data_IF_748371955773
#
_entry.id   IF_748371955773
#
_cell.length_a   1.000
_cell.length_b   1.000
_cell.length_c   1.000
_cell.angle_alpha   90.00
_cell.angle_beta   90.00
_cell.angle_gamma   90.00
#
_symmetry.space_group_name_H-M   'P 1'
#
loop_
_entity.id
_entity.type
_entity.pdbx_description
1 polymer ?
#
# COMPACT_ATOMS: atom_id res chain seq x y z
N UNK A 1 -0.15 17.69 24.15
CA UNK A 1 1.09 17.08 23.04
C UNK A 1 1.41 15.66 23.95
N UNK A 2 1.11 14.38 23.18
CA UNK A 2 0.99 13.47 23.76
C UNK A 2 2.65 12.76 23.31
N UNK A 3 3.16 12.48 24.18
CA UNK A 3 4.94 12.40 24.38
C UNK A 3 4.70 10.58 23.80
N UNK A 4 5.27 10.29 22.25
CA UNK A 4 5.35 9.13 21.23
C UNK A 4 7.11 8.85 21.80
N UNK A 5 6.58 7.51 22.51
CA UNK A 5 8.01 6.95 22.74
C UNK A 5 8.48 5.91 21.73
N UNK A 6 9.98 6.32 22.04
CA UNK A 6 10.71 4.86 21.06
C UNK A 6 9.81 3.50 21.28
N UNK A 7 10.06 3.35 19.63
CA UNK A 7 8.62 1.96 19.65
C UNK A 7 7.09 2.45 19.83
N UNK A 8 6.66 2.88 19.62
CA UNK A 8 5.03 3.03 20.34
C UNK A 8 4.72 3.48 18.38
N UNK A 9 3.49 2.53 18.37
CA UNK A 9 3.07 2.71 16.85
C UNK A 9 2.25 4.51 16.66
N UNK A 10 2.52 4.87 15.30
CA UNK A 10 2.14 6.03 15.27
C UNK A 10 0.87 6.14 14.83
N UNK A 11 0.92 5.31 13.45
CA UNK A 11 -0.62 5.16 12.92
C UNK A 11 -0.01 3.50 12.02
N UNK A 12 -1.38 3.15 12.08
CA UNK A 12 -1.76 1.57 11.18
C UNK A 12 -2.34 2.20 10.68
N UNK A 13 -2.36 2.07 8.72
CA UNK A 13 -2.73 1.89 8.07
C UNK A 13 -2.56 0.86 6.36
N UNK A 14 -4.27 0.35 5.96
CA UNK A 14 -4.52 -0.13 4.98
C UNK A 14 -3.98 0.24 3.34
N UNK A 15 -3.38 -0.10 2.78
CA UNK A 15 -3.06 0.30 1.37
C UNK A 15 -4.56 0.81 0.82
N UNK A 16 -4.73 1.81 0.51
CA UNK A 16 -5.68 2.51 -0.54
C UNK A 16 -5.82 1.48 -1.87
N UNK A 17 -4.86 1.03 -2.77
CA UNK A 17 -4.55 0.40 -3.30
C UNK A 17 -3.24 -0.27 -3.38
N UNK A 18 -2.93 -1.13 -3.95
CA UNK A 18 -1.53 -1.65 -4.07
C UNK A 18 -1.42 -2.83 -4.93
N UNK A 19 -0.01 -3.06 -6.03
CA UNK A 19 0.05 -3.97 -6.98
C UNK A 19 0.99 -5.14 -7.07
N UNK A 20 1.16 -6.40 -6.98
CA UNK A 20 2.76 -7.47 -7.37
C UNK A 20 3.30 -6.28 -8.74
N UNK A 21 4.90 -6.16 -8.45
CA UNK A 21 5.57 -5.76 -9.39
C UNK A 21 5.57 -7.15 -10.35
N UNK A 22 5.52 -7.04 -11.60
CA UNK A 22 5.51 -8.14 -12.98
C UNK A 22 6.02 -9.54 -13.13
N UNK A 23 6.82 -9.68 -12.03
CA UNK A 23 8.28 -10.63 -11.57
C UNK A 23 7.53 -11.51 -10.93
N UNK A 24 6.73 -11.05 -9.69
CA UNK A 24 5.85 -11.54 -8.39
C UNK A 24 4.53 -12.12 -8.79
N UNK A 25 3.76 -11.64 -9.81
CA UNK A 25 2.45 -11.91 -10.20
C UNK A 25 2.66 -13.50 -10.11
N UNK A 26 2.97 -14.00 -10.78
CA UNK A 26 2.93 -15.44 -10.63
C UNK A 26 3.42 -16.51 -9.40
N UNK A 27 4.45 -15.77 -8.56
CA UNK A 27 4.47 -16.45 -7.15
C UNK A 27 4.10 -16.01 -5.76
N UNK A 28 3.43 -14.75 -5.87
CA UNK A 28 2.93 -14.37 -4.65
C UNK A 28 1.12 -13.76 -5.38
N UNK A 29 0.45 -14.13 -4.20
CA UNK A 29 -1.09 -13.92 -4.12
C UNK A 29 -1.38 -12.17 -4.01
N UNK A 30 -2.28 -11.82 -5.26
CA UNK A 30 -2.68 -10.49 -5.71
C UNK A 30 -3.21 -10.09 -4.44
N UNK A 31 -3.44 -10.48 -3.54
CA UNK A 31 -4.50 -9.98 -2.38
C UNK A 31 -3.49 -9.77 -1.18
N UNK A 32 -2.74 -10.36 -0.57
CA UNK A 32 -2.29 -10.56 0.42
C UNK A 32 -0.31 -10.26 0.64
N UNK A 33 0.17 -10.40 -1.27
CA UNK A 33 0.98 -10.96 -1.66
C UNK A 33 2.04 -11.87 -0.74
N UNK A 34 1.75 -12.72 -0.65
CA UNK A 34 2.17 -13.79 0.22
C UNK A 34 2.38 -15.05 -1.44
N UNK A 35 3.68 -15.22 -0.67
CA UNK A 35 4.28 -16.23 -1.88
C UNK A 35 3.54 -17.90 -2.08
N UNK A 36 3.12 -17.96 -2.76
CA UNK A 36 1.69 -19.07 -3.41
C UNK A 36 3.18 -20.24 -3.54
N UNK A 37 1.97 -21.31 -3.14
CA UNK A 37 2.86 -22.60 -3.10
C UNK A 37 2.20 -23.39 -4.22
N UNK A 38 1.01 -22.96 -4.60
CA UNK A 38 0.15 -23.53 -5.82
C UNK A 38 -0.81 -22.73 -6.42
N UNK A 39 -1.32 -22.43 -7.78
CA UNK A 39 -1.14 -21.22 -8.34
C UNK A 39 -3.04 -21.14 -8.46
N UNK A 40 -3.83 -20.76 -7.99
CA UNK A 40 -5.10 -20.54 -9.38
C UNK A 40 -5.35 -19.00 -8.84
N UNK A 41 -5.56 -18.37 -10.27
CA UNK A 41 -5.42 -16.88 -10.36
C UNK A 41 -7.41 -16.06 -10.08
N UNK A 42 -7.22 -15.44 -8.74
CA UNK A 42 -8.29 -14.40 -9.15
C UNK A 42 -8.00 -13.45 -8.94
N UNK A 43 -8.90 -12.68 -10.42
CA UNK A 43 -9.01 -10.89 -10.72
C UNK A 43 -10.00 -10.36 -9.51
N UNK A 44 -9.53 -9.55 -8.75
CA UNK A 44 -11.11 -8.46 -8.30
C UNK A 44 -10.59 -7.53 -8.34
N UNK A 45 -11.16 -6.46 -9.11
CA UNK A 45 -11.14 -5.10 -8.78
C UNK A 45 -12.16 -4.81 -8.43
N UNK A 46 -12.22 -3.75 -7.39
CA UNK A 46 -14.03 -2.88 -6.67
C UNK A 46 -13.56 -1.72 -6.68
N UNK A 47 -14.09 -0.54 -7.66
CA UNK A 47 -14.50 0.53 -7.10
C UNK A 47 -16.11 0.90 -7.34
N UNK A 48 -16.63 1.88 -6.84
CA UNK A 48 -17.91 2.02 -7.02
C UNK A 48 -17.77 3.89 -6.91
N UNK A 49 -18.49 4.43 -6.88
CA UNK A 49 -18.35 5.80 -7.17
C UNK A 49 -19.67 6.34 -6.63
N UNK A 50 -19.35 7.89 -5.76
CA UNK A 50 -19.99 8.79 -6.12
C UNK A 50 -19.45 9.84 -5.59
N UNK A 51 -20.12 11.26 -5.80
CA UNK A 51 -19.57 12.11 -5.82
C UNK A 51 -19.29 13.15 -4.82
N UNK A 52 -18.80 14.24 -4.21
CA UNK A 52 -18.91 15.37 -3.62
C UNK A 52 -18.06 16.22 -4.19
N UNK A 53 -19.07 17.76 -4.38
CA UNK A 53 -18.03 19.11 -4.19
C UNK A 53 -17.78 19.73 -2.70
N UNK A 54 -16.56 20.43 -2.11
CA UNK A 54 -16.54 21.07 -1.28
C UNK A 54 -15.36 21.99 -1.51
N UNK A 55 -16.17 23.39 -1.62
CA UNK A 55 -14.56 24.73 -1.65
C UNK A 55 -14.59 24.94 -0.41
N UNK A 56 -13.24 25.60 0.21
CA UNK A 56 -12.79 26.04 1.19
C UNK A 56 -12.38 25.10 2.20
N UNK A 57 -12.12 23.95 2.49
CA UNK A 57 -11.06 23.06 3.22
C UNK A 57 -9.70 22.54 3.03
N UNK A 58 -9.01 21.92 4.06
CA UNK A 58 -7.78 21.86 3.68
C UNK A 58 -7.33 20.41 3.18
N UNK A 59 -6.77 20.34 1.61
CA UNK A 59 -6.61 19.58 0.85
C UNK A 59 -6.11 18.01 1.68
N UNK A 60 -7.48 16.78 1.42
CA UNK A 60 -7.59 16.02 1.29
C UNK A 60 -8.59 15.66 2.78
N UNK A 61 -9.26 16.30 3.41
CA UNK A 61 -10.00 16.34 4.65
C UNK A 61 -11.62 16.26 4.02
N UNK A 62 -12.12 15.16 4.43
CA UNK A 62 -13.28 15.07 4.42
C UNK A 62 -14.94 16.26 4.91
N UNK A 63 -15.62 16.25 5.19
CA UNK A 63 -16.57 17.09 5.59
C UNK A 63 -17.10 16.56 6.76
N UNK A 64 -16.37 15.80 7.47
CA UNK A 64 -16.30 15.14 8.82
C UNK A 64 -14.99 16.49 9.87
N UNK A 65 -14.47 16.69 8.99
CA UNK A 65 -13.35 17.28 9.63
C UNK A 65 -11.86 15.90 9.31
N UNK A 66 -12.12 15.20 8.87
CA UNK A 66 -10.77 13.37 8.98
C UNK A 66 -10.75 13.45 7.82
N UNK A 67 -9.29 13.51 8.01
CA UNK A 67 -8.40 13.02 6.85
C UNK A 67 -8.53 11.54 6.51
N UNK A 68 -8.43 11.18 5.73
CA UNK A 68 -8.83 9.12 5.18
C UNK A 68 -9.99 8.88 5.97
N UNK A 69 -11.20 9.36 5.75
CA UNK A 69 -12.33 9.14 7.08
C UNK A 69 -12.65 7.68 6.53
N UNK A 70 -13.43 7.10 7.23
CA UNK A 70 -14.30 5.49 7.12
C UNK A 70 -14.64 5.82 5.90
N UNK A 71 -15.58 6.35 5.01
CA UNK A 71 -16.27 6.61 3.78
C UNK A 71 -15.49 6.32 2.78
N UNK A 72 -15.60 5.93 1.58
CA UNK A 72 -15.13 5.75 0.40
C UNK A 72 -14.77 7.30 -0.02
N UNK A 73 -15.62 8.05 -0.14
CA UNK A 73 -14.94 9.78 -0.85
C UNK A 73 -14.29 10.18 0.30
N UNK A 74 -14.08 10.01 1.18
CA UNK A 74 -12.70 10.62 1.71
C UNK A 74 -12.04 9.74 1.41
N UNK A 75 -11.76 8.45 1.61
CA UNK A 75 -10.38 7.84 1.34
C UNK A 75 -10.35 8.03 -0.21
N UNK A 76 -10.62 8.41 -1.30
CA UNK A 76 -10.53 8.80 -2.45
C UNK A 76 -10.30 10.55 -2.22
N UNK A 77 -10.66 11.09 -1.82
CA UNK A 77 -10.24 12.80 -1.54
C UNK A 77 -8.45 12.65 -0.94
N UNK A 78 -8.23 11.33 0.06
CA UNK A 78 -7.11 11.61 0.50
C UNK A 78 -6.37 11.59 -0.69
N UNK A 79 -6.33 10.05 -1.06
CA UNK A 79 -5.28 9.80 -2.20
C UNK A 79 -5.13 11.42 -3.12
N UNK A 80 -6.50 11.50 -4.15
CA UNK A 80 -6.56 12.53 -5.06
C UNK A 80 -5.63 14.24 -4.57
N UNK A 81 -5.56 14.37 -3.08
CA UNK A 81 -4.59 15.29 -2.72
C UNK A 81 -3.17 14.89 -2.59
N UNK A 82 -3.21 13.82 -2.86
CA UNK A 82 -1.43 13.63 -2.78
C UNK A 82 -0.79 14.74 -3.70
N UNK A 83 0.65 15.06 -3.38
CA UNK A 83 1.42 15.81 -4.22
C UNK A 83 1.64 15.12 -5.55
N UNK A 84 1.56 14.75 -6.55
CA UNK A 84 1.79 14.52 -7.88
C UNK A 84 3.11 14.92 -8.62
N UNK A 85 3.63 16.04 -8.25
CA UNK A 85 4.71 16.84 -8.43
C UNK A 85 5.06 17.28 -10.30
N UNK A 86 3.87 16.97 -10.49
CA UNK A 86 4.03 17.24 -12.10
C UNK A 86 4.74 18.60 -13.05
N UNK A 87 4.75 19.67 -12.35
CA UNK A 87 5.00 20.91 -12.17
C UNK A 87 6.87 20.78 -12.01
N UNK A 88 7.60 19.77 -11.58
CA UNK A 88 8.97 19.64 -10.85
C UNK A 88 9.11 18.16 -12.28
N UNK A 89 8.58 17.87 -12.94
CA UNK A 89 8.65 16.66 -12.92
C UNK A 89 9.35 16.90 -15.22
N UNK A 90 10.25 15.92 -15.43
CA UNK A 90 10.57 16.54 -16.46
C UNK A 90 9.79 16.32 -17.67
N UNK A 91 9.93 16.99 -18.65
CA UNK A 91 8.78 17.40 -20.00
C UNK A 91 9.03 15.96 -20.74
N UNK A 92 9.99 14.93 -20.95
CA UNK A 92 9.59 13.57 -21.00
C UNK A 92 8.69 12.43 -20.49
N UNK A 93 9.07 13.07 -18.97
CA UNK A 93 8.11 12.19 -17.99
C UNK A 93 6.43 12.39 -18.47
N UNK A 94 6.69 13.93 -18.57
CA UNK A 94 4.85 14.29 -17.99
C UNK A 94 4.30 13.98 -19.38
N UNK A 95 5.26 14.23 -20.72
CA UNK A 95 4.48 13.26 -22.04
C UNK A 95 4.90 11.89 -21.84
N UNK A 96 5.42 10.84 -21.24
CA UNK A 96 5.12 9.72 -21.35
C UNK A 96 3.63 9.35 -20.59
N UNK A 97 3.64 10.20 -19.34
CA UNK A 97 2.14 10.20 -18.83
C UNK A 97 0.89 10.37 -19.52
N UNK A 98 0.87 11.86 -19.91
CA UNK A 98 -0.05 12.09 -20.77
C UNK A 98 -0.21 11.08 -21.93
N UNK A 99 0.54 10.08 -22.39
CA UNK A 99 0.51 9.52 -23.71
C UNK A 99 -0.18 7.82 -23.15
N UNK A 100 0.87 7.71 -21.94
CA UNK A 100 -0.02 6.40 -21.01
C UNK A 100 -1.53 7.00 -20.92
N UNK A 101 -1.58 8.15 -20.38
CA UNK A 101 -3.27 8.59 -20.03
C UNK A 101 -4.28 8.52 -20.87
N UNK A 102 -4.00 9.31 -21.78
CA UNK A 102 -4.61 8.84 -22.77
C UNK A 102 -5.45 7.58 -23.48
N UNK A 103 -4.14 6.57 -23.67
CA UNK A 103 -4.43 5.49 -23.85
C UNK A 103 -5.14 4.29 -23.23
N UNK A 104 -4.94 4.77 -21.53
CA UNK A 104 -5.59 4.19 -20.82
C UNK A 104 -6.92 4.66 -20.35
N UNK A 105 -7.26 5.96 -20.71
CA UNK A 105 -8.47 6.67 -20.53
C UNK A 105 -9.53 5.86 -22.26
N UNK A 106 -8.94 5.90 -22.93
CA UNK A 106 -9.51 5.49 -24.82
C UNK A 106 -10.04 3.96 -24.14
N UNK A 107 -9.00 2.89 -23.82
CA UNK A 107 -8.97 1.78 -23.61
C UNK A 107 -10.22 1.72 -22.65
N UNK A 108 -9.82 2.29 -21.23
CA UNK A 108 -11.67 2.07 -20.48
C UNK A 108 -12.47 2.72 -21.47
N UNK A 109 -12.60 3.46 -22.13
CA UNK A 109 -13.59 3.86 -22.99
C UNK A 109 -14.42 3.17 -24.04
N UNK A 110 -13.56 2.71 -24.75
CA UNK A 110 -13.59 1.22 -25.96
C UNK A 110 -14.14 0.40 -25.67
N UNK A 111 -13.62 0.05 -24.09
CA UNK A 111 -13.53 -1.73 -23.58
C UNK A 111 -15.25 -1.90 -22.39
N UNK A 112 -15.20 -0.92 -22.09
CA UNK A 112 -16.04 -0.91 -20.72
C UNK A 112 -16.92 0.38 -20.92
N UNK A 113 -18.11 0.02 -20.44
CA UNK A 113 -18.90 0.97 -19.96
C UNK A 113 -19.07 1.93 -19.14
N UNK A 114 -17.45 1.91 -18.71
CA UNK A 114 -17.55 3.22 -17.39
C UNK A 114 -17.92 4.38 -17.53
N UNK A 115 -17.56 5.01 -18.79
CA UNK A 115 -17.91 6.30 -18.92
C UNK A 115 -19.55 6.51 -18.72
N UNK A 116 -20.57 5.99 -19.91
CA UNK A 116 -21.57 5.97 -19.83
C UNK A 116 -22.58 5.29 -18.51
N UNK A 117 -21.99 4.49 -17.75
CA UNK A 117 -22.47 4.36 -16.37
C UNK A 117 -21.97 5.14 -15.36
N UNK A 118 -21.71 6.20 -15.79
CA UNK A 118 -20.98 7.04 -14.29
C UNK A 118 -21.58 9.14 -15.21
N UNK A 119 -22.50 8.93 -16.37
CA UNK A 119 -22.70 10.50 -16.75
C UNK A 119 -23.86 10.40 -15.56
N UNK A 120 -23.96 11.72 -15.22
CA UNK A 120 -25.05 11.89 -14.25
C UNK A 120 -26.00 12.91 -14.83
N UNK A 121 -27.46 12.22 -15.11
CA UNK A 121 -28.27 12.55 -16.06
C UNK A 121 -28.72 13.69 -15.72
N UNK A 122 -29.25 14.21 -14.47
CA UNK A 122 -29.79 15.00 -13.78
C UNK A 122 -28.64 16.24 -12.72
N UNK A 123 -27.54 16.16 -13.15
CA UNK A 123 -26.77 17.58 -13.03
C UNK A 123 -26.47 17.92 -14.21
N UNK A 124 -26.43 19.59 -14.58
CA UNK A 124 -25.94 20.49 -15.54
C UNK A 124 -24.21 20.43 -15.31
N UNK A 125 -23.74 19.50 -15.33
CA UNK A 125 -22.05 19.84 -14.92
C UNK A 125 -21.86 19.13 -16.37
N UNK A 126 -20.29 19.16 -17.24
CA UNK A 126 -19.44 18.73 -18.28
C UNK A 126 -19.98 17.13 -17.86
N UNK A 127 -20.90 16.25 -18.77
CA UNK A 127 -19.99 15.04 -18.95
C UNK A 127 -18.93 14.73 -19.16
N UNK A 128 -18.44 13.47 -18.12
CA UNK A 128 -17.28 12.79 -17.64
C UNK A 128 -17.02 11.66 -19.86
N UNK A 129 -15.80 12.52 -20.31
CA UNK A 129 -15.31 12.62 -21.84
C UNK A 129 -14.14 11.81 -21.32
N UNK A 130 -13.37 11.21 -22.29
CA UNK A 130 -11.94 10.78 -21.98
C UNK A 130 -11.33 11.88 -22.20
N UNK A 131 -11.06 12.96 -22.12
CA UNK A 131 -10.27 13.63 -21.98
C UNK A 131 -10.09 14.04 -20.36
N UNK A 132 -10.99 14.36 -19.84
CA UNK A 132 -11.22 14.66 -18.54
C UNK A 132 -10.97 13.25 -17.67
N UNK A 133 -11.21 12.21 -17.67
CA UNK A 133 -10.60 10.45 -17.46
C UNK A 133 -9.11 10.56 -17.85
N UNK A 134 -8.64 10.84 -18.95
CA UNK A 134 -7.15 11.28 -19.24
C UNK A 134 -6.69 11.70 -18.18
N UNK A 135 -6.93 13.32 -18.27
CA UNK A 135 -6.45 14.11 -17.00
C UNK A 135 -6.36 13.95 -15.25
N UNK A 136 -7.36 12.66 -15.02
CA UNK A 136 -7.64 12.82 -13.90
C UNK A 136 -6.56 10.92 -13.31
N UNK A 137 -6.30 10.31 -14.91
CA UNK A 137 -5.35 9.23 -15.03
C UNK A 137 -4.19 9.91 -14.92
N UNK A 138 -3.84 11.07 -15.34
CA UNK A 138 -2.40 11.53 -15.55
C UNK A 138 -1.64 11.83 -14.35
N UNK A 139 -2.93 12.40 -13.42
CA UNK A 139 -2.35 12.73 -12.05
C UNK A 139 -2.16 11.98 -11.60
N UNK A 140 -2.97 10.78 -11.36
CA UNK A 140 -3.01 9.41 -10.54
C UNK A 140 -1.89 8.65 -10.67
N UNK A 141 -1.05 9.09 -11.96
CA UNK A 141 0.27 7.95 -12.40
C UNK A 141 0.99 8.78 -12.02
N UNK A 142 0.81 9.90 -11.51
CA UNK A 142 1.87 11.03 -11.58
C UNK A 142 2.16 11.03 -10.05
N UNK A 143 1.15 10.93 -9.19
CA UNK A 143 0.93 10.59 -7.71
C UNK A 143 2.02 8.74 -7.21
N UNK A 144 1.31 7.90 -8.64
CA UNK A 144 1.62 7.13 -7.81
C UNK A 144 3.38 7.08 -8.38
N UNK A 145 3.81 7.59 -8.91
CA UNK A 145 5.41 8.33 -8.93
C UNK A 145 6.35 8.82 -7.56
N UNK A 146 5.20 9.44 -7.35
CA UNK A 146 5.70 10.62 -5.89
C UNK A 146 5.38 9.80 -4.67
N UNK A 147 4.52 9.24 -4.74
CA UNK A 147 3.59 8.75 -3.13
C UNK A 147 3.44 7.31 -3.28
N UNK A 148 3.82 6.52 -4.04
CA UNK A 148 3.78 4.89 -4.00
C UNK A 148 5.14 4.51 -3.24
N UNK A 149 4.52 3.70 -1.83
CA UNK A 149 6.24 2.59 -1.53
C UNK A 149 6.04 1.42 -1.98
N UNK A 150 7.32 1.15 -1.07
CA UNK A 150 7.49 -0.41 -1.58
C UNK A 150 6.98 -1.39 -0.57
N UNK A 151 6.47 -2.20 -0.93
CA UNK A 151 6.52 -3.26 -0.16
C UNK A 151 7.38 -4.39 -0.17
N UNK A 152 8.13 -4.84 0.79
CA UNK A 152 8.97 -5.41 0.60
C UNK A 152 8.60 -6.91 1.63
N UNK A 153 9.80 -7.80 1.09
CA UNK A 153 9.76 -9.34 1.81
C UNK A 153 11.14 -9.57 2.14
N UNK A 154 11.54 -10.12 3.27
CA UNK A 154 12.63 -11.10 3.53
C UNK A 154 12.96 -12.36 2.65
N UNK A 155 13.42 -12.46 2.07
CA UNK A 155 13.32 -13.70 1.09
C UNK A 155 15.28 -14.48 1.03
N UNK A 156 15.59 -15.66 1.16
CA UNK A 156 16.37 -15.96 0.35
C UNK A 156 16.96 -16.00 -0.87
N UNK A 157 18.41 -15.38 -0.61
CA UNK A 157 19.11 -15.12 -1.52
C UNK A 157 19.52 -16.29 -2.45
N UNK A 158 19.46 -16.23 -3.80
CA UNK A 158 19.55 -17.03 -4.70
C UNK A 158 21.61 -16.66 -5.09
N UNK A 159 22.31 -17.83 -4.30
CA UNK A 159 23.56 -17.61 -4.44
C UNK A 159 23.96 -19.01 -4.80
N UNK A 160 24.42 -19.66 -6.01
CA UNK A 160 25.38 -20.54 -6.38
C UNK A 160 26.60 -20.93 -5.55
N UNK A 161 26.65 -20.22 -4.39
CA UNK A 161 27.87 -20.38 -2.98
C UNK A 161 28.08 -21.48 -2.15
N UNK A 162 28.61 -22.62 -2.18
CA UNK A 162 28.60 -23.41 -1.40
C UNK A 162 29.01 -23.22 0.22
N UNK A 163 28.30 -22.12 0.49
CA UNK A 163 28.10 -21.23 1.99
C UNK A 163 27.13 -22.43 2.72
N UNK A 164 27.84 -22.62 3.78
CA UNK A 164 26.53 -23.34 4.83
C UNK A 164 25.83 -22.17 5.52
N UNK A 165 26.15 -20.73 5.02
CA UNK A 165 25.37 -19.80 5.47
C UNK A 165 24.24 -19.20 4.40
N UNK A 166 22.94 -19.08 4.79
CA UNK A 166 21.89 -18.75 4.30
C UNK A 166 21.73 -17.56 3.78
N UNK A 167 22.12 -16.94 2.73
CA UNK A 167 22.23 -15.53 2.59
C UNK A 167 20.40 -15.24 2.57
N UNK A 168 20.48 -13.64 3.47
CA UNK A 168 18.87 -13.27 2.87
C UNK A 168 18.81 -11.88 2.76
N UNK A 169 17.81 -11.55 1.81
CA UNK A 169 17.87 -9.87 1.12
C UNK A 169 16.32 -9.67 1.52
N UNK A 170 16.23 -8.21 1.47
CA UNK A 170 15.15 -7.59 1.55
C UNK A 170 14.82 -7.39 -0.15
N UNK A 171 13.45 -8.22 -0.49
CA UNK A 171 13.22 -7.62 -2.02
C UNK A 171 11.81 -6.98 -1.93
N UNK A 172 11.77 -6.17 -2.99
CA UNK A 172 10.17 -5.21 -3.46
C UNK A 172 9.62 -6.77 -4.27
N UNK A 173 8.92 -6.66 -3.66
CA UNK A 173 7.38 -7.77 -4.23
C UNK A 173 5.95 -7.00 -4.76
N UNK A 174 6.17 -5.98 -4.45
CA UNK A 174 4.86 -5.08 -4.63
C UNK A 174 4.73 -3.08 -4.03
N UNK A 175 4.10 -2.57 -4.80
CA UNK A 175 3.56 -1.35 -4.53
C UNK A 175 2.36 -0.85 -4.33
N UNK A 176 2.38 -0.17 -3.21
CA UNK A 176 1.22 0.70 -2.22
C UNK A 176 1.10 2.38 -2.33
N UNK A 177 -0.33 2.34 -2.38
CA UNK A 177 -0.78 4.13 -1.67
C UNK A 177 -0.94 3.74 -0.42
N UNK A 178 -0.65 4.48 0.62
CA UNK A 178 -0.93 4.94 2.05
C UNK A 178 -1.21 6.68 2.35
N UNK A 179 -2.15 6.64 1.90
CA UNK A 179 -2.44 8.32 2.01
C UNK A 179 -2.00 9.40 2.99
N UNK A 180 -2.12 8.22 4.30
CA UNK A 180 -1.61 9.13 6.02
C UNK A 180 -0.23 9.09 5.87
N UNK A 181 0.54 7.75 5.24
CA UNK A 181 1.50 7.75 5.06
C UNK A 181 2.64 8.38 3.98
N UNK A 182 2.21 8.41 3.10
CA UNK A 182 2.81 9.81 2.17
C UNK A 182 2.45 10.86 3.04
N UNK A 183 1.90 11.28 3.83
CA UNK A 183 2.42 12.80 4.51
C UNK A 183 3.41 13.28 5.26
N UNK A 184 3.85 11.39 5.64
CA UNK A 184 5.74 11.58 6.43
C UNK A 184 7.00 12.23 5.11
N UNK A 185 7.62 13.77 5.62
CA UNK A 185 8.52 13.90 4.82
C UNK A 185 9.80 13.12 5.09
N UNK A 186 10.21 13.13 3.62
CA UNK A 186 11.77 12.40 3.79
C UNK A 186 12.82 13.00 4.71
N UNK A 187 13.74 11.90 5.43
CA UNK A 187 14.41 12.82 6.26
C UNK A 187 15.55 11.80 6.13
N UNK A 188 16.71 12.16 6.23
CA UNK A 188 17.88 11.09 6.03
C UNK A 188 18.50 10.59 7.05
N UNK A 189 17.73 11.24 8.11
CA UNK A 189 17.94 10.76 9.54
C UNK A 189 16.49 10.70 10.21
N UNK A 190 15.42 9.45 9.82
CA UNK A 190 14.47 9.69 10.19
C UNK A 190 13.73 9.30 11.66
N UNK A 191 12.75 10.11 12.69
CA UNK A 191 12.29 9.64 14.12
C UNK A 191 11.46 8.81 13.47
N UNK A 192 10.77 8.20 12.63
CA UNK A 192 9.61 7.41 12.56
C UNK A 192 10.08 6.11 11.02
N UNK A 193 9.66 4.81 11.52
CA UNK A 193 10.33 4.12 10.75
C UNK A 193 8.88 3.30 10.25
N UNK A 194 8.42 3.44 8.64
CA UNK A 194 7.25 2.46 7.85
C UNK A 194 7.55 1.44 7.81
N UNK A 195 7.22 0.24 8.87
CA UNK A 195 7.29 -1.43 8.40
C UNK A 195 6.41 -2.27 8.66
N UNK A 196 6.13 -3.35 8.28
CA UNK A 196 5.14 -3.95 8.54
C UNK A 196 5.75 -4.75 9.50
N UNK A 197 4.83 -4.29 10.77
CA UNK A 197 5.18 -5.06 11.89
C UNK A 197 5.74 -6.32 12.36
N UNK A 198 5.82 -7.32 11.65
CA UNK A 198 6.25 -8.56 11.42
C UNK A 198 7.68 -8.44 10.95
N UNK A 199 7.84 -7.62 10.28
CA UNK A 199 9.97 -7.52 9.97
C UNK A 199 10.43 -6.64 10.92
N UNK A 200 9.61 -5.92 11.89
CA UNK A 200 10.27 -5.29 13.04
C UNK A 200 10.45 -6.03 14.07
N UNK A 201 9.55 -7.07 14.50
CA UNK A 201 9.65 -8.46 15.04
C UNK A 201 10.92 -9.27 14.73
N UNK A 202 10.65 -9.74 13.76
CA UNK A 202 11.67 -10.92 12.98
C UNK A 202 12.93 -10.36 13.56
N UNK A 203 13.55 -8.78 13.23
CA UNK A 203 14.73 -8.14 13.57
C UNK A 203 14.85 -7.71 15.03
N UNK A 204 14.07 -7.85 15.55
CA UNK A 204 14.30 -7.61 17.32
C UNK A 204 14.74 -9.17 18.10
N UNK A 205 14.17 -10.25 17.20
CA UNK A 205 14.82 -11.42 17.35
C UNK A 205 16.18 -11.63 17.21
N UNK A 206 16.46 -11.38 15.68
CA UNK A 206 18.12 -11.29 15.38
C UNK A 206 19.08 -10.90 16.33
N UNK A 207 18.40 -9.18 16.84
CA UNK A 207 19.45 -8.54 17.90
C UNK A 207 19.34 -9.15 18.98
N UNK A 208 18.38 -10.42 19.47
CA UNK A 208 18.70 -10.66 20.78
C UNK A 208 17.39 -9.85 21.89
N UNK A 209 16.69 -8.96 21.25
CA UNK A 209 15.71 -8.43 21.73
C UNK A 209 14.23 -9.21 21.63
N UNK A 210 13.93 -10.33 22.44
CA UNK A 210 12.97 -11.59 22.55
C UNK A 210 11.40 -10.90 23.33
N UNK A 211 12.13 -9.96 24.02
CA UNK A 211 10.74 -9.53 24.74
C UNK A 211 10.12 -8.74 23.85
N UNK A 212 10.79 -7.56 22.97
CA UNK A 212 10.26 -6.83 22.03
C UNK A 212 10.17 -7.34 20.99
N UNK A 213 10.48 -8.50 20.34
CA UNK A 213 9.91 -9.56 19.38
C UNK A 213 9.17 -10.33 19.78
N UNK A 214 8.63 -10.84 20.37
CA UNK A 214 7.17 -11.24 20.92
C UNK A 214 6.78 -9.85 21.30
N UNK A 215 6.83 -8.99 21.98
CA UNK A 215 5.44 -8.18 21.96
C UNK A 215 5.00 -7.63 20.69
N UNK A 216 5.58 -7.19 19.56
CA UNK A 216 5.98 -7.12 18.08
C UNK A 216 5.14 -7.90 17.41
N UNK A 217 5.58 -9.25 17.54
CA UNK A 217 4.68 -10.34 16.88
C UNK A 217 3.28 -10.70 17.58
N UNK A 218 3.08 -10.81 18.72
CA UNK A 218 2.13 -10.78 19.34
C UNK A 218 0.99 -9.39 18.19
N UNK A 219 1.46 -8.34 18.48
CA UNK A 219 0.77 -7.30 18.20
C UNK A 219 0.13 -6.90 16.87
N UNK A 220 1.56 -7.95 15.68
CA UNK A 220 1.19 -8.00 14.48
C UNK A 220 0.02 -9.27 14.15
N UNK A 221 0.08 -10.23 14.76
CA UNK A 221 -0.84 -10.78 14.97
C UNK A 221 -2.62 -10.47 15.18
N UNK A 222 -2.14 -9.67 16.26
CA UNK A 222 -3.85 -9.33 16.41
C UNK A 222 -3.98 -8.28 16.05
N UNK A 223 -3.12 -7.24 15.24
CA UNK A 223 -3.74 -6.82 13.72
C UNK A 223 -4.07 -7.41 12.57
N UNK A 224 -3.85 -8.19 12.02
CA UNK A 224 -3.77 -9.12 11.65
C UNK A 224 -4.90 -9.94 11.13
N UNK A 225 -5.40 -10.69 12.78
CA UNK A 225 -6.39 -11.11 12.72
C UNK A 225 -7.70 -10.59 12.41
N UNK A 226 -8.22 -8.75 12.62
CA UNK A 226 -8.71 -8.01 12.34
C UNK A 226 -8.72 -7.92 10.69
N UNK A 227 -7.68 -8.13 10.10
CA UNK A 227 -7.54 -7.45 8.58
C UNK A 227 -7.65 -8.70 7.53
N UNK A 228 -7.16 -9.90 8.11
CA UNK A 228 -7.34 -10.96 7.24
C UNK A 228 -7.55 -12.39 7.80
N UNK A 229 -7.85 -13.32 6.96
CA UNK A 229 -8.30 -14.32 7.11
C UNK A 229 -7.42 -15.28 7.94
N UNK A 230 -8.09 -16.34 8.72
CA UNK A 230 -7.19 -16.93 9.66
C UNK A 230 -6.22 -17.68 9.16
N UNK A 231 -6.42 -18.19 7.70
CA UNK A 231 -5.50 -19.42 6.93
C UNK A 231 -4.68 -18.69 6.17
N UNK A 232 -4.40 -17.57 6.35
CA UNK A 232 -3.40 -16.26 5.28
C UNK A 232 -1.68 -16.83 6.12
N UNK A 233 -1.52 -17.34 4.92
CA UNK A 233 0.05 -17.82 4.82
C UNK A 233 1.19 -16.47 4.99
N UNK A 234 0.57 -15.29 5.72
CA UNK A 234 1.55 -14.29 6.70
C UNK A 234 1.37 -14.56 7.77
N UNK A 235 -0.30 -14.72 8.24
CA UNK A 235 -0.55 -15.23 9.62
C UNK A 235 -0.01 -16.08 10.21
N UNK A 236 0.51 -17.17 9.41
CA UNK A 236 1.29 -18.88 9.67
C UNK A 236 2.59 -18.09 10.05
N UNK A 237 3.47 -17.27 9.12
CA UNK A 237 4.61 -17.19 8.62
C UNK A 237 4.57 -16.13 10.63
N UNK A 238 4.10 -15.03 10.71
CA UNK A 238 3.84 -14.35 11.66
C UNK A 238 4.29 -15.01 13.41
N UNK A 239 2.83 -16.06 13.03
CA UNK A 239 2.72 -16.98 14.15
C UNK A 239 4.07 -18.01 14.64
N UNK A 240 4.81 -18.49 13.33
CA UNK A 240 5.86 -19.55 13.21
C UNK A 240 7.05 -18.35 13.96
N UNK A 241 7.07 -17.38 13.34
CA UNK A 241 8.07 -15.99 14.23
C UNK A 241 7.92 -15.74 15.58
N UNK A 242 6.09 -15.74 15.94
CA UNK A 242 5.87 -15.82 17.38
C UNK A 242 6.48 -16.93 18.32
N UNK A 243 6.54 -18.14 17.74
CA UNK A 243 6.30 -19.37 18.51
C UNK A 243 8.10 -19.62 18.91
N UNK A 244 8.90 -19.11 17.41
CA UNK A 244 10.43 -19.28 17.93
C UNK A 244 10.85 -18.12 19.03
N UNK A 245 10.32 -17.28 18.82
CA UNK A 245 10.58 -16.48 19.83
C UNK A 245 10.28 -16.38 21.30
N UNK A 246 9.01 -17.05 21.22
CA UNK A 246 8.38 -17.51 22.87
C UNK A 246 9.56 -19.01 23.33
N UNK A 247 9.77 -19.68 21.98
CA UNK A 247 10.35 -20.60 22.90
C UNK A 247 11.75 -20.44 23.29
N UNK A 248 13.03 -19.11 22.55
CA UNK A 248 13.71 -18.80 22.62
C UNK A 248 13.64 -18.10 24.15
N UNK A 249 12.97 -17.07 24.07
CA UNK A 249 12.55 -16.53 25.23
C UNK A 249 12.17 -17.40 26.82
N UNK A 250 12.51 -19.02 26.65
CA UNK A 250 11.79 -19.53 27.29
C UNK A 250 10.42 -19.88 27.81
N UNK A 251 9.65 -19.18 27.58
CA UNK A 251 7.81 -18.71 28.02
C UNK A 251 7.07 -20.08 26.98
N UNK A 252 5.96 -20.44 27.63
CA UNK A 252 5.35 -21.66 26.83
C UNK A 252 4.33 -20.99 25.93
N UNK A 253 4.02 -21.76 25.17
CA UNK A 253 3.35 -21.45 23.64
C UNK A 253 2.07 -21.48 23.87
#
# INVERSE_FOLDING_TARGET
>A
MEEVGKGSEVVVEKPYAAILLPKHQKTHCHTCFSKIVNSYPDFIFMLHNREEEVEGRTAGIGESGVYNGPDMVNKYRAVYHLLPHLNRCLLEDQLQYCLAAILLATAISDRTNFIEENIDENTHKADLDVSQLASVVMRHIAQLVSNAHAITQIMPAQCESDSKVEQIQQVRVACAIYPTSSMMNHSCKPNIINSALSIIGEEAMRKGDLPDAVSLLKRAIQIGSKVYLPENQYFLSVRDSLARALADSGKPV
#
